data_IF_540521067130
#
_entry.id   IF_540521067130
#
_cell.length_a   1.000
_cell.length_b   1.000
_cell.length_c   1.000
_cell.angle_alpha   90.00
_cell.angle_beta   90.00
_cell.angle_gamma   90.00
#
_symmetry.space_group_name_H-M   'P 1'
#
loop_
_entity.id
_entity.type
_entity.pdbx_description
1 polymer ?
#
# COMPACT_ATOMS: atom_id res chain seq x y z
N UNK A 1 -6.80 -68.45 -20.13
CA UNK A 1 -7.70 -67.55 -19.50
C UNK A 1 -7.76 -66.71 -18.83
N UNK A 2 -8.02 -65.69 -19.44
CA UNK A 2 -8.69 -64.20 -18.75
C UNK A 2 -7.84 -63.02 -17.83
N UNK A 3 -6.66 -62.69 -18.35
CA UNK A 3 -6.91 -61.24 -18.63
C UNK A 3 -6.52 -60.21 -17.14
N UNK A 4 -5.38 -59.10 -17.28
CA UNK A 4 -5.05 -58.52 -16.28
C UNK A 4 -5.96 -57.09 -17.02
N UNK A 5 -6.31 -56.42 -15.36
CA UNK A 5 -6.77 -55.10 -15.83
C UNK A 5 -5.90 -54.09 -14.39
N UNK A 6 -4.68 -53.73 -14.77
CA UNK A 6 -3.73 -52.73 -14.08
C UNK A 6 -4.47 -50.94 -14.61
N UNK A 7 -5.10 -50.52 -13.51
CA UNK A 7 -5.19 -49.04 -13.89
C UNK A 7 -4.41 -48.32 -13.68
N UNK A 8 -3.42 -47.39 -14.50
CA UNK A 8 -2.39 -46.34 -14.12
C UNK A 8 -3.40 -44.90 -14.49
N UNK A 9 -3.49 -44.24 -13.53
CA UNK A 9 -3.81 -42.94 -13.19
C UNK A 9 -2.80 -42.23 -13.40
N UNK A 10 -2.53 -41.69 -14.51
CA UNK A 10 -1.23 -40.20 -14.58
C UNK A 10 -2.04 -38.81 -14.11
N UNK A 11 -0.84 -38.27 -12.90
CA UNK A 11 -1.36 -36.96 -13.22
C UNK A 11 -0.66 -36.11 -12.60
N UNK A 12 -0.37 -35.10 -13.89
CA UNK A 12 1.14 -34.08 -13.79
C UNK A 12 0.70 -33.38 -12.59
N UNK A 13 1.77 -32.60 -12.47
CA UNK A 13 1.81 -31.49 -11.27
C UNK A 13 2.42 -30.57 -11.96
N UNK A 14 1.31 -29.53 -13.26
CA UNK A 14 1.41 -27.94 -13.33
C UNK A 14 2.15 -27.17 -12.44
N UNK A 15 3.57 -26.55 -13.15
CA UNK A 15 4.35 -25.23 -12.10
C UNK A 15 4.12 -24.73 -12.17
N UNK A 16 4.78 -23.54 -11.44
CA UNK A 16 4.15 -22.11 -11.07
C UNK A 16 3.35 -21.56 -10.03
N UNK A 17 3.04 -21.61 -8.95
CA UNK A 17 3.09 -19.96 -8.04
C UNK A 17 4.36 -19.63 -7.54
N UNK A 18 4.71 -18.43 -7.38
CA UNK A 18 6.18 -17.89 -6.83
C UNK A 18 5.66 -16.86 -5.92
N UNK A 19 6.18 -17.45 -4.69
CA UNK A 19 5.94 -16.14 -3.62
C UNK A 19 7.40 -16.62 -2.48
N UNK A 20 7.54 -15.39 -2.70
CA UNK A 20 9.11 -15.20 -1.70
C UNK A 20 9.35 -15.62 -0.67
N UNK A 21 10.04 -16.74 0.03
CA UNK A 21 10.30 -17.42 1.12
C UNK A 21 11.75 -16.64 1.46
N UNK A 22 11.97 -15.53 1.95
CA UNK A 22 13.61 -15.33 2.02
C UNK A 22 13.58 -14.95 3.67
N UNK A 23 14.60 -16.12 4.38
CA UNK A 23 14.66 -15.87 6.04
C UNK A 23 14.19 -16.45 6.88
N UNK A 24 14.03 -17.88 6.31
CA UNK A 24 13.84 -18.91 7.27
C UNK A 24 14.96 -19.88 7.09
N UNK A 25 16.24 -19.86 7.41
CA UNK A 25 17.15 -20.98 7.40
C UNK A 25 17.16 -21.13 8.24
N UNK A 26 15.90 -22.58 9.02
CA UNK A 26 16.07 -23.48 10.17
C UNK A 26 17.20 -24.82 9.53
N UNK A 27 18.31 -23.80 9.59
CA UNK A 27 19.63 -25.51 8.86
C UNK A 27 19.13 -26.69 10.44
N UNK A 28 18.72 -27.94 10.28
CA UNK A 28 18.50 -28.82 11.12
C UNK A 28 20.02 -29.46 10.74
N UNK A 29 20.93 -29.40 11.57
CA UNK A 29 22.28 -29.85 11.86
C UNK A 29 22.04 -31.18 13.34
N UNK A 30 21.12 -32.03 13.50
CA UNK A 30 21.02 -32.55 13.96
C UNK A 30 22.20 -33.96 13.77
N UNK A 31 23.23 -33.59 13.95
CA UNK A 31 24.27 -35.01 13.89
C UNK A 31 25.72 -34.39 13.96
N UNK A 32 25.61 -33.38 14.26
CA UNK A 32 27.08 -32.81 14.29
C UNK A 32 27.62 -32.26 15.38
N UNK A 33 29.09 -33.11 16.17
CA UNK A 33 29.53 -32.68 17.33
C UNK A 33 29.59 -31.33 17.77
N UNK A 34 29.51 -30.90 19.02
CA UNK A 34 29.39 -29.86 19.22
C UNK A 34 31.06 -28.58 18.84
N UNK A 35 32.29 -28.68 18.61
CA UNK A 35 32.85 -28.87 18.10
C UNK A 35 32.88 -27.88 17.02
N UNK A 36 32.08 -28.98 15.86
CA UNK A 36 31.56 -27.99 14.92
C UNK A 36 31.09 -27.41 14.39
N UNK A 37 29.99 -27.19 15.18
CA UNK A 37 28.89 -26.05 15.30
C UNK A 37 29.57 -24.59 15.95
N UNK A 38 30.46 -24.54 16.73
CA UNK A 38 31.38 -23.63 17.25
C UNK A 38 32.30 -23.25 16.23
N UNK A 39 32.79 -23.97 14.83
CA UNK A 39 33.89 -23.59 14.00
C UNK A 39 32.54 -22.53 12.70
N UNK A 40 31.57 -23.35 12.70
CA UNK A 40 30.76 -22.96 11.94
C UNK A 40 30.67 -21.33 12.12
N UNK A 41 29.91 -21.12 13.44
CA UNK A 41 29.35 -19.70 14.10
C UNK A 41 30.72 -19.04 14.14
N UNK A 42 31.95 -19.48 14.13
CA UNK A 42 32.88 -18.17 14.09
C UNK A 42 33.11 -18.38 12.65
N UNK A 43 32.92 -19.03 11.43
CA UNK A 43 33.54 -18.31 10.08
C UNK A 43 32.18 -17.97 9.42
N UNK A 44 30.88 -17.82 9.90
CA UNK A 44 30.13 -16.91 9.50
C UNK A 44 29.72 -15.87 10.12
N UNK A 45 30.63 -15.53 11.20
CA UNK A 45 30.87 -13.99 12.27
C UNK A 45 31.80 -12.89 11.03
N UNK A 46 33.06 -14.35 10.58
CA UNK A 46 34.13 -13.79 9.94
C UNK A 46 33.88 -13.37 8.69
N UNK A 47 32.87 -13.91 7.69
CA UNK A 47 32.66 -13.62 6.74
C UNK A 47 31.61 -12.19 6.68
N UNK A 48 30.80 -11.85 7.88
CA UNK A 48 29.91 -10.55 7.79
C UNK A 48 30.87 -9.56 8.01
N UNK A 49 31.45 -10.06 8.94
CA UNK A 49 32.92 -8.48 9.45
C UNK A 49 33.10 -8.29 7.94
N UNK A 50 34.07 -9.55 7.18
CA UNK A 50 34.86 -9.42 6.23
C UNK A 50 33.95 -8.37 4.90
N UNK A 51 32.21 -8.38 4.99
CA UNK A 51 31.77 -8.11 4.08
C UNK A 51 31.48 -6.62 4.56
N UNK A 52 31.25 -6.55 6.03
CA UNK A 52 30.83 -5.20 6.43
C UNK A 52 32.07 -4.09 6.43
N UNK A 53 34.04 -4.54 6.08
CA UNK A 53 34.59 -3.99 5.77
C UNK A 53 34.15 -4.05 4.24
N UNK A 54 34.12 -4.68 3.56
CA UNK A 54 34.31 -4.03 2.23
C UNK A 54 33.35 -3.66 1.73
N UNK A 55 32.02 -3.11 1.99
CA UNK A 55 30.92 -2.13 2.11
C UNK A 55 31.46 -0.90 2.58
N UNK A 56 32.47 -0.82 3.86
CA UNK A 56 32.47 0.42 4.14
C UNK A 56 34.02 1.23 2.99
N UNK A 57 34.65 -0.15 2.40
CA UNK A 57 35.29 0.77 1.66
C UNK A 57 35.12 1.18 0.29
N UNK A 58 34.01 0.70 -0.47
CA UNK A 58 32.88 1.67 -1.31
C UNK A 58 32.84 2.21 -1.20
N UNK A 59 32.11 2.71 -0.13
CA UNK A 59 31.61 4.07 0.56
C UNK A 59 32.54 4.96 0.38
N UNK A 60 33.42 4.50 0.60
CA UNK A 60 34.31 5.75 1.22
C UNK A 60 34.75 5.77 -0.74
N UNK A 61 35.00 4.75 -1.43
CA UNK A 61 35.42 5.07 -2.71
C UNK A 61 34.61 5.74 -3.20
N UNK A 62 33.11 5.84 -3.10
CA UNK A 62 32.04 6.54 -3.78
C UNK A 62 32.15 8.18 -3.25
N UNK A 63 32.25 8.41 -2.42
CA UNK A 63 32.63 9.71 -1.45
C UNK A 63 33.50 10.60 -2.02
N UNK A 64 34.86 10.19 -2.43
CA UNK A 64 35.81 10.74 -3.33
C UNK A 64 35.72 11.21 -4.83
N UNK A 65 34.77 10.62 -5.54
CA UNK A 65 35.10 11.20 -7.19
C UNK A 65 33.58 12.32 -7.05
N UNK A 66 33.36 12.74 -6.48
CA UNK A 66 31.94 13.85 -6.55
C UNK A 66 32.13 15.20 -6.02
N UNK A 67 33.52 16.12 -6.16
CA UNK A 67 33.40 17.19 -5.92
C UNK A 67 34.67 18.02 -6.99
N UNK A 68 34.21 18.32 -7.99
CA UNK A 68 34.65 19.20 -8.72
C UNK A 68 33.46 20.36 -8.61
N UNK A 69 33.92 21.69 -8.07
CA UNK A 69 33.51 23.01 -8.01
C UNK A 69 33.01 23.54 -9.40
N UNK A 70 31.69 24.08 -9.54
CA UNK A 70 30.96 24.54 -10.38
C UNK A 70 30.87 26.00 -9.54
N UNK A 71 31.76 26.98 -10.66
CA UNK A 71 31.58 28.16 -10.63
C UNK A 71 30.65 28.89 -11.01
N UNK A 72 29.84 29.36 -10.72
CA UNK A 72 28.64 30.12 -10.97
C UNK A 72 28.93 31.68 -11.32
N UNK A 73 28.90 32.27 -12.43
CA UNK A 73 29.03 33.70 -12.48
C UNK A 73 27.89 34.52 -12.77
N UNK A 74 27.52 35.44 -11.44
CA UNK A 74 26.45 35.76 -11.60
C UNK A 74 26.76 36.66 -13.17
N UNK A 75 25.46 37.01 -13.88
CA UNK A 75 25.27 38.05 -14.96
C UNK A 75 23.94 39.14 -14.45
N UNK A 76 24.36 40.11 -13.68
CA UNK A 76 23.45 40.90 -13.73
C UNK A 76 23.34 41.82 -14.79
N UNK A 77 22.40 41.52 -15.32
CA UNK A 77 21.33 42.39 -16.10
C UNK A 77 20.11 43.77 -15.47
N UNK A 78 20.57 44.63 -15.25
CA UNK A 78 19.81 45.75 -14.96
C UNK A 78 19.03 46.61 -16.25
N UNK A 79 17.81 47.21 -15.97
CA UNK A 79 17.22 48.22 -17.03
C UNK A 79 16.88 48.07 -18.31
N UNK A 80 15.14 48.85 -17.86
CA UNK A 80 14.65 49.71 -19.03
C UNK A 80 13.47 49.06 -19.63
N UNK A 81 11.89 49.57 -19.34
CA UNK A 81 11.36 49.72 -20.46
C UNK A 81 9.89 49.94 -20.10
N UNK A 82 9.44 50.58 -19.33
CA UNK A 82 8.15 51.24 -19.51
C UNK A 82 7.11 51.75 -20.72
N UNK A 83 6.37 51.41 -20.41
CA UNK A 83 4.85 52.02 -21.16
C UNK A 83 3.68 51.39 -20.48
N UNK A 84 2.75 52.54 -19.75
CA UNK A 84 1.31 52.68 -19.41
C UNK A 84 0.57 51.81 -20.18
N UNK A 85 -0.69 51.41 -20.04
CA UNK A 85 -1.77 51.01 -20.93
C UNK A 85 -2.79 50.67 -19.79
N UNK A 86 -3.37 51.50 -19.25
CA UNK A 86 -5.04 51.54 -18.73
C UNK A 86 -5.86 51.20 -19.77
N UNK A 87 -6.69 50.30 -19.24
CA UNK A 87 -8.07 50.32 -20.01
C UNK A 87 -8.82 49.34 -19.35
N UNK A 88 -9.79 50.34 -18.82
CA UNK A 88 -11.01 49.41 -17.94
C UNK A 88 -12.14 48.15 -18.74
N UNK A 89 -12.14 47.31 -17.88
CA UNK A 89 -13.29 46.73 -17.97
C UNK A 89 -14.58 47.31 -17.99
N UNK A 90 -15.48 47.25 -18.86
CA UNK A 90 -16.94 47.19 -18.72
C UNK A 90 -17.47 46.91 -19.75
N UNK A 91 -18.77 46.13 -19.45
CA UNK A 91 -19.80 45.40 -20.02
C UNK A 91 -20.32 45.81 -21.21
N UNK A 92 -20.91 44.80 -21.96
CA UNK A 92 -22.38 44.64 -22.16
C UNK A 92 -22.55 43.71 -23.17
N UNK A 93 -23.67 43.26 -23.56
CA UNK A 93 -23.54 42.53 -24.53
C UNK A 93 -24.65 43.18 -25.86
N UNK A 94 -24.61 42.64 -27.16
CA UNK A 94 -26.32 42.14 -27.29
C UNK A 94 -26.03 41.65 -28.93
N UNK A 95 -27.48 40.32 -29.29
CA UNK A 95 -27.72 39.73 -30.11
C UNK A 95 -27.58 39.93 -31.59
N UNK A 96 -28.17 39.03 -32.40
CA UNK A 96 -27.99 39.01 -33.50
C UNK A 96 -27.28 39.05 -34.99
N UNK A 97 -27.59 38.58 -35.97
CA UNK A 97 -27.88 37.69 -36.93
C UNK A 97 -27.56 37.54 -38.20
N UNK A 98 -27.79 36.50 -39.04
CA UNK A 98 -27.82 36.61 -40.72
C UNK A 98 -26.39 36.43 -41.16
N UNK A 99 -26.31 35.51 -42.49
CA UNK A 99 -26.75 35.29 -43.30
C UNK A 99 -26.68 33.77 -43.80
N UNK A 100 -27.71 33.05 -43.69
CA UNK A 100 -27.70 31.83 -44.84
C UNK A 100 -27.35 32.45 -46.53
N UNK A 101 -26.26 31.56 -47.32
CA UNK A 101 -26.25 31.68 -48.84
C UNK A 101 -26.29 30.50 -49.17
N UNK A 102 -26.91 29.68 -49.73
CA UNK A 102 -27.19 28.20 -50.60
C UNK A 102 -26.74 28.75 -51.85
N UNK A 103 -25.69 28.06 -52.37
CA UNK A 103 -25.25 28.29 -53.69
C UNK A 103 -25.76 28.06 -54.94
N UNK A 104 -26.62 28.52 -55.50
CA UNK A 104 -27.03 28.66 -56.86
C UNK A 104 -26.06 28.58 -58.14
N UNK A 105 -26.33 26.80 -58.91
CA UNK A 105 -25.52 26.96 -59.86
C UNK A 105 -26.07 27.63 -61.13
N UNK A 106 -25.52 28.95 -61.65
CA UNK A 106 -25.47 28.88 -63.04
C UNK A 106 -23.63 28.72 -63.99
N UNK A 107 -24.29 28.15 -65.08
CA UNK A 107 -23.13 27.40 -65.76
C UNK A 107 -23.32 28.71 -66.95
N UNK A 108 -21.99 29.34 -67.09
CA UNK A 108 -21.48 29.75 -68.71
C UNK A 108 -20.41 29.56 -69.08
N UNK A 109 -20.44 28.41 -70.37
CA UNK A 109 -19.14 28.69 -71.04
C UNK A 109 -18.45 29.41 -72.04
N UNK A 110 -17.53 30.16 -72.55
CA UNK A 110 -16.79 31.03 -73.39
C UNK A 110 -15.35 30.61 -72.81
N UNK A 111 -14.49 29.99 -73.88
CA UNK A 111 -13.31 29.79 -73.40
C UNK A 111 -12.31 30.69 -73.77
N UNK A 112 -11.34 31.03 -72.87
CA UNK A 112 -9.79 31.55 -74.08
C UNK A 112 -8.51 31.19 -72.73
N UNK A 113 -7.81 30.88 -73.99
CA UNK A 113 -7.01 30.19 -73.47
C UNK A 113 -5.40 31.13 -72.99
N UNK A 114 -5.82 30.60 -71.83
CA UNK A 114 -4.45 31.45 -70.50
C UNK A 114 -3.73 30.29 -69.89
N UNK A 115 -2.68 29.56 -70.64
CA UNK A 115 -1.89 28.30 -69.37
C UNK A 115 -0.89 29.24 -68.66
N UNK A 116 -1.46 29.90 -67.62
CA UNK A 116 -1.14 30.09 -66.36
C UNK A 116 -0.26 28.96 -65.53
N UNK A 117 0.79 28.55 -65.42
CA UNK A 117 0.96 27.16 -64.62
C UNK A 117 0.92 28.16 -63.12
N UNK A 118 -0.08 27.74 -62.43
CA UNK A 118 -0.38 28.33 -60.79
C UNK A 118 -0.07 27.42 -60.11
N UNK A 119 0.97 27.11 -59.80
CA UNK A 119 1.46 26.02 -58.45
C UNK A 119 0.48 26.37 -57.11
N UNK A 120 -0.47 25.41 -57.40
CA UNK A 120 -1.24 25.93 -56.05
C UNK A 120 -0.29 24.60 -55.19
N UNK A 121 0.29 25.21 -54.59
CA UNK A 121 0.77 24.22 -53.21
C UNK A 121 -0.22 24.15 -52.12
N UNK A 122 -0.87 23.44 -52.79
CA UNK A 122 -1.70 22.44 -51.33
C UNK A 122 -0.70 22.32 -49.53
N UNK A 123 -0.79 23.13 -49.14
CA UNK A 123 -0.67 23.00 -48.29
C UNK A 123 -1.54 21.83 -47.57
N UNK A 124 -1.28 20.70 -47.14
CA UNK A 124 -2.15 19.88 -46.23
C UNK A 124 -1.61 20.14 -45.29
N UNK A 125 -2.98 20.87 -44.34
CA UNK A 125 -2.63 20.54 -43.31
C UNK A 125 -2.99 19.45 -42.43
N UNK A 126 -1.52 18.33 -42.48
CA UNK A 126 -1.48 17.36 -41.54
C UNK A 126 -1.88 17.73 -40.68
N UNK A 127 -2.72 18.17 -39.50
CA UNK A 127 -3.63 17.65 -38.65
C UNK A 127 -2.04 16.95 -37.64
N UNK A 128 -1.04 17.67 -36.79
CA UNK A 128 -0.34 16.96 -35.85
C UNK A 128 -0.71 16.02 -34.74
N UNK A 129 -1.19 15.10 -34.94
CA UNK A 129 -1.21 13.87 -34.45
C UNK A 129 -0.80 13.81 -32.85
N UNK A 130 -1.24 13.97 -31.67
CA UNK A 130 -0.85 14.39 -30.42
C UNK A 130 0.12 13.18 -29.60
N UNK A 131 1.09 12.87 -29.18
CA UNK A 131 1.36 11.81 -28.45
C UNK A 131 0.22 11.55 -27.54
N UNK A 132 0.32 10.08 -27.74
CA UNK A 132 -0.71 9.16 -26.77
C UNK A 132 0.30 8.98 -25.23
N UNK A 133 0.02 8.65 -24.23
CA UNK A 133 0.60 7.92 -23.28
C UNK A 133 1.91 6.88 -23.35
N UNK A 134 2.99 7.26 -23.14
CA UNK A 134 3.92 6.18 -23.46
C UNK A 134 4.74 6.57 -24.92
N UNK A 135 4.14 7.25 -25.63
CA UNK A 135 4.85 7.50 -27.09
C UNK A 135 5.42 8.32 -26.57
N UNK A 136 6.71 8.93 -27.62
CA UNK A 136 7.95 9.55 -27.40
C UNK A 136 7.46 11.18 -27.66
N UNK A 137 8.23 12.15 -27.06
CA UNK A 137 7.59 13.35 -27.06
C UNK A 137 9.22 14.37 -27.26
N UNK A 138 9.02 15.86 -27.75
CA UNK A 138 10.07 16.28 -28.02
C UNK A 138 9.55 17.79 -27.18
N UNK A 139 8.36 17.85 -26.44
CA UNK A 139 7.77 19.36 -25.27
C UNK A 139 6.61 18.49 -25.03
N UNK A 140 5.74 19.29 -24.00
CA UNK A 140 4.30 19.19 -23.38
C UNK A 140 3.68 19.27 -24.42
N UNK A 141 3.54 20.20 -25.58
CA UNK A 141 2.71 20.14 -26.57
C UNK A 141 2.67 19.27 -27.71
N UNK A 142 3.29 18.02 -27.32
CA UNK A 142 3.74 17.36 -28.66
C UNK A 142 2.75 15.85 -27.36
N UNK A 143 1.93 16.40 -26.54
CA UNK A 143 1.42 15.40 -26.10
C UNK A 143 -0.13 15.39 -26.31
N UNK A 144 -0.84 14.20 -26.05
CA UNK A 144 -2.67 14.47 -25.88
C UNK A 144 -2.91 15.30 -24.38
N UNK A 145 -3.51 16.31 -24.31
CA UNK A 145 -4.05 16.26 -22.99
C UNK A 145 -4.82 15.33 -22.30
N UNK A 146 -4.32 14.66 -20.91
CA UNK A 146 -4.13 15.61 -20.07
C UNK A 146 -2.25 15.17 -20.01
N UNK A 147 -1.83 14.37 -21.35
CA UNK A 147 -0.56 14.21 -20.51
C UNK A 147 0.39 15.13 -21.00
N UNK A 148 1.66 14.90 -19.79
CA UNK A 148 2.94 16.04 -20.35
C UNK A 148 4.39 15.12 -20.36
N UNK A 149 5.55 15.81 -21.29
CA UNK A 149 6.33 15.51 -21.98
C UNK A 149 7.31 15.00 -20.33
N UNK A 150 7.76 13.75 -20.12
CA UNK A 150 8.81 13.63 -18.97
C UNK A 150 10.28 13.33 -19.51
N UNK A 151 11.20 13.42 -19.58
CA UNK A 151 12.69 13.51 -20.53
C UNK A 151 13.50 13.26 -19.03
N UNK A 152 14.21 12.07 -19.41
CA UNK A 152 15.03 11.73 -18.78
C UNK A 152 16.78 12.25 -18.94
N UNK A 153 16.79 13.57 -18.99
CA UNK A 153 18.24 13.88 -19.33
C UNK A 153 18.24 14.71 -21.14
N UNK A 154 19.05 15.35 -21.58
CA UNK A 154 18.83 16.02 -22.57
C UNK A 154 19.34 15.24 -23.54
N UNK A 155 19.64 14.09 -23.74
CA UNK A 155 20.03 13.18 -24.95
C UNK A 155 18.44 12.16 -25.27
N UNK A 156 17.89 11.74 -24.63
CA UNK A 156 16.61 10.81 -24.78
C UNK A 156 15.37 11.46 -25.26
N UNK A 157 14.63 11.08 -26.14
CA UNK A 157 13.17 11.58 -26.54
C UNK A 157 12.98 11.57 -25.27
N UNK A 158 11.99 12.42 -24.72
CA UNK A 158 11.15 12.13 -23.58
C UNK A 158 9.66 11.03 -23.88
N UNK A 159 8.73 10.76 -23.03
CA UNK A 159 7.51 10.37 -23.13
C UNK A 159 6.41 10.41 -22.32
N UNK A 160 5.60 10.52 -23.01
CA UNK A 160 3.95 11.39 -22.42
C UNK A 160 3.19 10.49 -21.45
N UNK A 161 3.59 11.02 -20.35
CA UNK A 161 2.91 10.65 -19.21
C UNK A 161 2.15 10.98 -17.91
N UNK A 162 1.72 10.80 -17.53
CA UNK A 162 0.48 11.82 -16.11
C UNK A 162 1.29 12.55 -15.84
N UNK A 163 0.53 13.87 -15.66
CA UNK A 163 1.54 14.95 -14.31
C UNK A 163 1.96 13.97 -13.17
N UNK A 164 2.57 14.79 -12.00
CA UNK A 164 3.07 14.12 -10.70
C UNK A 164 1.86 14.14 -9.86
N UNK A 165 1.41 13.55 -9.28
CA UNK A 165 -0.13 13.11 -8.09
C UNK A 165 -0.87 12.22 -9.32
N UNK A 166 -0.67 12.35 -10.40
CA UNK A 166 -1.70 11.61 -11.23
C UNK A 166 -1.24 9.88 -11.64
N UNK A 167 -2.36 9.57 -11.74
CA UNK A 167 -2.05 7.75 -12.36
C UNK A 167 -2.86 7.08 -13.13
N UNK A 168 -2.27 6.96 -14.04
CA UNK A 168 -2.97 5.98 -15.39
C UNK A 168 -4.26 5.19 -15.34
N UNK A 169 -5.21 5.40 -15.38
CA UNK A 169 -6.25 3.89 -15.33
C UNK A 169 -7.38 4.65 -16.33
N UNK A 170 -7.28 3.17 -16.87
CA UNK A 170 -8.44 2.84 -17.93
C UNK A 170 -8.17 4.00 -18.82
N UNK A 171 -6.84 4.09 -19.78
CA UNK A 171 -6.81 5.41 -20.44
C UNK A 171 -6.75 6.82 -20.04
N UNK A 172 -6.80 7.30 -18.53
CA UNK A 172 -7.00 8.42 -18.00
C UNK A 172 -6.18 8.45 -16.99
N UNK A 173 -5.87 9.84 -17.09
CA UNK A 173 -4.90 10.01 -15.88
C UNK A 173 -5.90 10.86 -14.66
N UNK A 174 -5.82 9.96 -14.08
CA UNK A 174 -7.06 10.29 -12.63
C UNK A 174 -6.12 11.17 -11.26
N UNK A 175 -6.34 11.83 -10.82
CA UNK A 175 -5.76 12.45 -9.99
C UNK A 175 -5.74 11.81 -8.17
N UNK A 176 -4.57 11.86 -7.74
CA UNK A 176 -4.20 11.19 -6.17
C UNK A 176 -4.04 12.06 -5.43
N UNK A 177 -4.13 11.58 -4.41
CA UNK A 177 -3.78 13.02 -2.89
C UNK A 177 -3.27 14.40 -3.55
N UNK A 178 -3.71 15.28 -3.42
CA UNK A 178 -3.45 16.74 -3.38
C UNK A 178 -3.51 16.80 -5.15
N UNK A 179 -3.83 15.93 -5.87
CA UNK A 179 -3.94 16.04 -6.96
C UNK A 179 -4.63 17.63 -7.35
N UNK A 180 -5.08 18.50 -8.70
CA UNK A 180 -5.72 19.47 -8.94
C UNK A 180 -6.77 18.83 -9.64
N UNK A 181 -7.71 19.15 -9.34
CA UNK A 181 -8.98 18.70 -9.90
C UNK A 181 -10.14 19.97 -9.94
N UNK A 182 -11.16 19.95 -11.19
CA UNK A 182 -12.20 20.25 -11.41
C UNK A 182 -13.75 19.62 -11.17
N UNK A 183 -13.55 18.30 -10.95
CA UNK A 183 -14.68 17.40 -10.56
C UNK A 183 -14.44 16.42 -10.16
N UNK A 184 -15.11 15.83 -9.80
CA UNK A 184 -14.96 14.42 -9.06
C UNK A 184 -14.51 13.55 -9.18
N UNK A 185 -15.08 13.20 -10.70
CA UNK A 185 -14.18 12.47 -11.72
C UNK A 185 -12.75 12.36 -12.04
N UNK A 186 -11.97 13.72 -11.74
CA UNK A 186 -10.77 13.58 -12.11
C UNK A 186 -9.87 13.30 -11.34
N UNK A 187 -10.65 12.57 -10.13
CA UNK A 187 -9.93 11.63 -9.13
C UNK A 187 -10.33 10.62 -8.90
N UNK A 188 -9.05 10.03 -7.94
CA UNK A 188 -9.11 8.28 -7.68
C UNK A 188 -10.57 7.99 -7.21
N UNK A 189 -10.70 6.68 -7.13
CA UNK A 189 -12.02 5.98 -6.63
C UNK A 189 -11.69 6.43 -4.90
N UNK A 190 -13.20 6.31 -4.69
CA UNK A 190 -13.18 7.02 -3.04
C UNK A 190 -12.55 8.37 -2.52
N UNK A 191 -12.25 8.91 -3.35
CA UNK A 191 -11.69 10.64 -3.39
C UNK A 191 -12.62 11.78 -3.96
N UNK A 192 -13.16 12.64 -3.13
CA UNK A 192 -13.70 14.16 -3.95
C UNK A 192 -12.88 15.15 -4.06
N UNK A 193 -13.28 16.04 -5.00
CA UNK A 193 -12.68 17.20 -5.05
C UNK A 193 -12.63 18.20 -4.32
N UNK A 194 -12.41 18.71 -3.12
CA UNK A 194 -12.30 19.36 -2.45
C UNK A 194 -12.12 20.85 -2.47
N UNK A 195 -12.64 21.91 -2.20
CA UNK A 195 -11.64 23.39 -2.22
C UNK A 195 -10.89 23.11 -1.16
N UNK A 196 -9.77 24.00 -1.58
CA UNK A 196 -9.08 24.25 -0.02
C UNK A 196 -8.74 25.42 -0.25
N UNK A 197 -8.26 26.13 1.37
CA UNK A 197 -8.62 27.82 1.68
C UNK A 197 -7.53 28.70 0.74
N UNK A 198 -6.54 28.48 -0.15
CA UNK A 198 -6.15 29.04 -0.97
C UNK A 198 -7.09 29.56 -2.28
N UNK A 199 -8.28 28.74 -2.51
CA UNK A 199 -9.37 28.74 -3.52
C UNK A 199 -9.14 27.77 -4.61
N UNK A 200 -7.53 27.16 -4.22
CA UNK A 200 -7.79 25.81 -5.38
C UNK A 200 -8.68 24.44 -5.35
N UNK A 201 -8.78 23.54 -5.89
CA UNK A 201 -9.66 21.97 -5.85
C UNK A 201 -9.01 21.24 -5.84
N UNK A 202 -8.73 20.49 -4.36
CA UNK A 202 -7.80 18.93 -5.06
C UNK A 202 -8.42 17.95 -4.57
N UNK A 203 -7.84 16.84 -5.03
CA UNK A 203 -8.31 15.70 -4.63
C UNK A 203 -8.25 15.35 -3.42
N UNK A 204 -8.82 14.58 -2.47
CA UNK A 204 -9.15 14.35 -1.03
C UNK A 204 -9.58 13.10 -0.63
N UNK A 205 -9.50 11.92 0.05
CA UNK A 205 -10.36 11.16 0.95
C UNK A 205 -11.68 11.38 1.24
N UNK A 206 -11.92 10.34 0.59
CA UNK A 206 -13.52 10.43 1.80
C UNK A 206 -13.83 10.10 3.01
N UNK A 207 -14.75 10.97 4.04
CA UNK A 207 -14.28 10.99 5.63
C UNK A 207 -14.24 9.28 6.06
N UNK A 208 -14.39 8.44 5.53
CA UNK A 208 -14.96 7.01 5.57
C UNK A 208 -13.31 6.21 5.16
N UNK A 209 -12.79 7.02 4.07
CA UNK A 209 -11.12 6.32 3.68
C UNK A 209 -9.79 7.50 4.08
N UNK A 210 -8.46 6.47 4.22
CA UNK A 210 -7.81 7.31 4.97
C UNK A 210 -6.64 6.36 3.47
N UNK A 211 -5.53 7.61 3.21
CA UNK A 211 -4.98 7.00 2.12
C UNK A 211 -3.94 6.41 2.47
N UNK A 212 -3.56 5.23 1.60
CA UNK A 212 -2.66 4.43 1.91
C UNK A 212 -1.55 4.51 1.02
N UNK A 213 -0.24 5.33 1.74
CA UNK A 213 0.66 6.15 0.70
C UNK A 213 1.55 4.94 -0.03
N UNK A 214 1.75 3.74 0.30
CA UNK A 214 2.65 2.80 -0.58
C UNK A 214 2.11 2.51 -1.70
N UNK A 215 0.71 2.38 -1.35
CA UNK A 215 -0.06 2.08 -2.60
C UNK A 215 -0.68 3.12 -3.48
N UNK A 216 -0.55 4.42 -3.08
CA UNK A 216 -1.31 5.59 -3.72
C UNK A 216 -2.43 5.59 -3.49
N UNK A 217 -3.30 4.80 -3.10
CA UNK A 217 -5.03 5.41 -3.02
C UNK A 217 -5.25 5.45 -1.32
N UNK A 218 -6.79 6.02 -2.09
CA UNK A 218 -7.62 5.66 -0.50
C UNK A 218 -7.90 4.42 -0.29
N UNK A 219 -7.91 3.84 0.87
CA UNK A 219 -8.67 2.54 1.07
C UNK A 219 -9.70 2.98 2.51
N UNK A 220 -10.97 2.23 2.65
CA UNK A 220 -12.30 2.15 3.52
C UNK A 220 -11.85 2.14 4.76
N UNK A 221 -11.98 2.72 6.12
CA UNK A 221 -12.02 2.14 7.34
C UNK A 221 -13.21 0.86 7.48
N UNK A 222 -13.17 0.84 8.99
CA UNK A 222 -14.59 0.10 9.04
C UNK A 222 -15.63 0.65 8.93
N UNK A 223 -16.71 -0.27 8.50
CA UNK A 223 -17.91 0.74 7.65
C UNK A 223 -18.31 0.88 6.35
N UNK A 224 -16.70 1.24 5.80
CA UNK A 224 -16.88 1.82 4.87
C UNK A 224 -17.15 1.22 3.60
N UNK A 225 -17.66 1.39 2.86
CA UNK A 225 -18.06 1.14 1.45
C UNK A 225 -16.99 0.50 0.36
N UNK A 226 -16.96 -0.59 -0.13
CA UNK A 226 -16.06 -1.83 -0.39
C UNK A 226 -16.85 -2.45 -2.09
N UNK A 227 -16.20 -3.03 -2.65
CA UNK A 227 -16.42 -3.50 -4.07
C UNK A 227 -15.59 -4.68 -3.65
N UNK A 228 -14.44 -5.01 -3.42
CA UNK A 228 -13.30 -5.66 -3.04
C UNK A 228 -12.37 -5.50 -2.31
N UNK A 229 -12.09 -6.71 -1.54
CA UNK A 229 -11.05 -7.14 -0.38
C UNK A 229 -9.72 -6.02 -0.47
N UNK A 230 -9.09 -4.82 -1.91
CA UNK A 230 -8.37 -4.26 -1.70
C UNK A 230 -8.97 -2.84 -1.17
N UNK A 231 -10.16 -2.37 -1.38
CA UNK A 231 -10.47 -1.31 -1.25
C UNK A 231 -10.63 -0.53 0.41
N UNK A 232 -10.21 -2.35 0.87
CA UNK A 232 -10.51 -1.74 2.45
C UNK A 232 -9.23 -2.06 3.52
N UNK A 233 -8.94 -0.98 4.47
CA UNK A 233 -7.35 -1.34 5.06
C UNK A 233 -6.91 -2.43 5.28
N UNK A 234 -5.83 -2.66 5.81
CA UNK A 234 -5.33 -3.37 6.75
C UNK A 234 -6.16 -4.26 7.54
N UNK A 235 -6.09 -5.74 7.97
CA UNK A 235 -6.89 -6.17 8.66
C UNK A 235 -8.42 -6.23 8.87
N UNK A 236 -9.27 -5.50 7.38
CA UNK A 236 -10.49 -5.76 7.21
C UNK A 236 -10.63 -6.05 5.84
N UNK A 237 -11.88 -7.13 5.59
CA UNK A 237 -11.99 -7.79 4.56
C UNK A 237 -13.38 -7.20 3.98
N UNK A 238 -13.86 -7.21 2.72
CA UNK A 238 -14.93 -6.25 2.35
C UNK A 238 -16.20 -7.43 2.23
N UNK A 239 -17.02 -7.27 3.26
CA UNK A 239 -17.62 -8.38 3.35
C UNK A 239 -19.05 -7.81 2.59
N UNK A 240 -19.21 -8.77 1.52
CA UNK A 240 -20.68 -8.86 0.32
C UNK A 240 -21.72 -9.46 0.82
N UNK A 241 -21.46 -9.96 2.57
CA UNK A 241 -23.33 -10.72 2.68
C UNK A 241 -23.96 -9.24 3.08
N UNK A 242 -23.64 -7.94 3.45
CA UNK A 242 -24.04 -6.70 3.75
C UNK A 242 -24.15 -6.07 2.56
N UNK A 243 -25.39 -5.23 2.50
CA UNK A 243 -25.75 -4.70 1.09
C UNK A 243 -26.49 -3.01 1.95
N UNK A 244 -25.67 -1.96 1.41
CA UNK A 244 -24.25 -2.25 0.49
C UNK A 244 -22.86 -3.09 1.30
N UNK A 245 -22.39 -3.29 0.07
CA UNK A 245 -20.76 -4.49 1.09
C UNK A 245 -19.87 -3.06 1.53
N UNK A 246 -19.69 -3.92 2.60
CA UNK A 246 -19.04 -2.87 3.96
C UNK A 246 -17.85 -3.23 4.13
N UNK A 247 -16.38 -2.89 4.69
CA UNK A 247 -15.63 -2.91 5.10
C UNK A 247 -15.40 -4.00 6.66
N UNK A 248 -15.53 -4.84 6.85
CA UNK A 248 -15.73 -5.13 8.42
C UNK A 248 -14.00 -6.01 8.08
N UNK A 249 -13.82 -6.13 10.31
CA UNK A 249 -12.72 -6.63 10.71
C UNK A 249 -12.19 -8.12 10.05
N UNK A 250 -11.63 -8.89 9.84
CA UNK A 250 -11.08 -10.86 9.19
C UNK A 250 -11.55 -11.28 10.19
N UNK A 251 -11.73 -12.95 10.12
CA UNK A 251 -11.83 -13.62 11.63
C UNK A 251 -10.62 -13.28 12.18
N UNK A 252 -10.81 -13.21 13.91
CA UNK A 252 -9.96 -13.31 14.63
C UNK A 252 -9.73 -11.56 14.84
N UNK A 253 -10.21 -10.86 14.83
CA UNK A 253 -10.47 -9.40 14.74
C UNK A 253 -11.19 -8.64 15.10
N UNK A 254 -11.22 -7.84 15.99
CA UNK A 254 -12.15 -6.96 16.70
C UNK A 254 -12.19 -5.60 16.30
N UNK A 255 -13.00 -5.35 15.73
CA UNK A 255 -13.01 -3.53 15.88
C UNK A 255 -13.02 -2.40 16.76
N UNK A 256 -12.15 -1.70 17.35
CA UNK A 256 -11.58 -0.86 18.86
C UNK A 256 -12.01 0.44 18.19
N UNK A 257 -13.20 1.02 18.48
CA UNK A 257 -13.89 2.49 18.05
C UNK A 257 -12.74 3.24 18.43
N UNK A 258 -11.95 3.39 19.80
CA UNK A 258 -11.24 4.45 20.17
C UNK A 258 -9.79 4.69 19.09
N UNK A 259 -9.47 3.38 18.48
CA UNK A 259 -8.17 3.48 17.53
C UNK A 259 -8.74 3.58 16.06
N UNK A 260 -9.86 3.36 15.59
CA UNK A 260 -10.63 2.83 14.57
C UNK A 260 -9.63 2.25 13.80
N UNK A 261 -9.49 1.06 14.58
CA UNK A 261 -8.82 -0.30 13.70
C UNK A 261 -9.70 -1.57 13.93
N UNK A 262 -8.98 -2.35 13.38
CA UNK A 262 -9.15 -3.67 14.15
C UNK A 262 -8.06 -4.39 14.37
N UNK A 263 -8.54 -5.42 15.53
CA UNK A 263 -7.68 -5.65 16.70
C UNK A 263 -7.59 -7.23 16.82
N UNK A 264 -6.39 -7.58 16.58
CA UNK A 264 -6.22 -9.25 16.65
C UNK A 264 -6.37 -9.97 17.71
N UNK A 265 -7.84 -10.64 17.83
CA UNK A 265 -7.28 -11.89 19.06
C UNK A 265 -6.77 -12.86 19.62
N UNK A 266 -6.21 -12.83 21.12
CA UNK A 266 -5.36 -14.16 21.28
C UNK A 266 -5.57 -15.22 20.34
N UNK A 267 -4.33 -15.63 19.60
CA UNK A 267 -4.19 -16.73 18.27
C UNK A 267 -4.16 -15.97 17.00
N UNK A 268 -5.12 -14.61 16.83
CA UNK A 268 -4.35 -13.84 15.57
C UNK A 268 -3.42 -14.02 14.72
N UNK A 269 -3.03 -14.39 13.76
CA UNK A 269 -1.95 -14.23 13.08
C UNK A 269 -1.43 -12.49 13.46
N UNK A 270 0.24 -12.42 13.71
CA UNK A 270 0.82 -11.08 13.68
C UNK A 270 1.67 -10.83 12.91
N UNK A 271 2.33 -9.01 12.92
CA UNK A 271 3.48 -8.84 12.55
C UNK A 271 3.97 -8.07 13.95
N UNK A 272 5.63 -8.51 14.40
CA UNK A 272 5.86 -7.46 15.26
C UNK A 272 5.96 -5.72 14.50
N UNK A 273 5.69 -5.71 13.56
CA UNK A 273 5.98 -4.02 13.01
C UNK A 273 4.78 -3.27 12.67
N UNK A 274 3.82 -4.13 12.72
CA UNK A 274 2.27 -3.54 12.51
C UNK A 274 1.50 -3.97 13.89
N UNK A 275 2.18 -4.57 15.04
CA UNK A 275 0.92 -5.50 15.76
C UNK A 275 0.10 -4.84 16.52
N UNK A 276 -1.49 -5.15 15.86
CA UNK A 276 -2.46 -4.59 16.06
C UNK A 276 -3.40 -5.95 17.44
N UNK A 277 -2.42 -5.92 17.73
CA UNK A 277 -3.08 -7.36 19.12
C UNK A 277 -4.10 -6.32 20.01
N UNK A 278 -5.46 -6.47 20.77
CA UNK A 278 -6.34 -6.19 21.60
C UNK A 278 -5.40 -6.11 22.97
N UNK A 279 -6.13 -5.23 23.56
CA UNK A 279 -5.70 -4.53 24.54
C UNK A 279 -4.74 -5.16 25.96
N UNK A 280 -3.93 -5.14 26.32
CA UNK A 280 -2.81 -6.31 27.11
C UNK A 280 -2.45 -7.56 26.40
N UNK A 281 -2.49 -7.57 25.26
CA UNK A 281 -2.33 -8.23 23.71
C UNK A 281 -0.74 -8.03 23.31
N UNK A 282 0.51 -9.22 23.27
CA UNK A 282 1.28 -8.67 22.49
C UNK A 282 1.54 -9.87 21.44
N UNK A 283 2.32 -9.11 20.25
CA UNK A 283 2.43 -10.00 19.08
C UNK A 283 4.28 -10.94 19.80
N UNK A 284 3.37 -12.26 19.42
CA UNK A 284 4.59 -13.11 19.73
C UNK A 284 4.65 -14.18 19.35
N UNK A 285 5.71 -14.71 18.55
CA UNK A 285 6.03 -15.56 17.42
C UNK A 285 5.33 -15.51 16.33
N UNK A 286 4.92 -14.23 15.99
CA UNK A 286 3.90 -14.14 14.99
C UNK A 286 2.00 -14.67 15.23
N UNK A 287 1.96 -14.43 16.66
CA UNK A 287 0.45 -14.65 16.98
C UNK A 287 0.28 -13.59 18.18
N UNK A 288 -1.29 -12.99 18.10
CA UNK A 288 -0.96 -12.28 19.30
C UNK A 288 -1.77 -13.35 20.59
N UNK A 289 -0.81 -12.89 21.53
CA UNK A 289 -0.66 -13.62 23.22
C UNK A 289 -1.16 -12.41 24.03
N UNK A 290 -2.06 -12.95 25.39
CA UNK A 290 -1.82 -11.88 26.38
C UNK A 290 -0.73 -11.86 26.70
N UNK A 291 -0.68 -10.77 27.18
CA UNK A 291 0.75 -10.22 28.08
C UNK A 291 0.93 -11.25 28.98
N UNK A 292 2.42 -11.45 29.96
CA UNK A 292 2.63 -11.90 30.93
C UNK A 292 1.26 -12.19 32.03
N UNK A 293 0.77 -10.73 32.47
CA UNK A 293 -0.17 -10.69 33.34
C UNK A 293 -1.66 -11.07 33.42
N UNK A 294 -2.13 -11.70 31.88
CA UNK A 294 -2.91 -11.40 31.27
C UNK A 294 -3.61 -12.74 30.72
N UNK A 295 -4.74 -13.43 30.84
CA UNK A 295 -6.03 -14.25 30.08
C UNK A 295 -6.42 -13.86 29.65
N UNK A 296 -6.96 -15.05 28.74
CA UNK A 296 -7.88 -14.51 27.36
C UNK A 296 -8.95 -15.44 28.10
N UNK A 297 -10.38 -14.41 27.97
CA UNK A 297 -11.61 -14.80 28.73
C UNK A 297 -12.51 -15.76 27.39
N UNK A 298 -13.85 -15.61 27.79
CA UNK A 298 -14.40 -17.08 26.60
C UNK A 298 -14.57 -15.66 25.53
N UNK A 299 -14.34 -14.46 25.79
CA UNK A 299 -14.60 -13.69 24.96
C UNK A 299 -13.53 -13.06 23.44
N UNK A 300 -12.31 -13.93 23.93
CA UNK A 300 -10.93 -13.81 23.70
C UNK A 300 -10.65 -12.40 24.16
N UNK A 301 -10.91 -12.08 24.71
CA UNK A 301 -9.94 -10.75 25.39
C UNK A 301 -9.09 -10.88 27.05
N UNK A 302 -7.94 -9.93 27.22
CA UNK A 302 -7.26 -10.06 27.79
C UNK A 302 -7.60 -9.48 29.07
N UNK A 303 -8.20 -10.48 30.04
CA UNK A 303 -8.03 -9.86 31.51
C UNK A 303 -7.21 -10.16 33.24
N UNK A 304 -7.11 -9.49 33.82
CA UNK A 304 -6.50 -9.36 35.03
C UNK A 304 -6.79 -10.57 35.52
N UNK A 305 -6.36 -11.52 35.84
CA UNK A 305 -7.07 -12.89 36.38
C UNK A 305 -7.17 -12.98 37.67
N UNK A 306 -6.41 -11.89 38.41
CA UNK A 306 -6.03 -11.80 39.75
C UNK A 306 -7.19 -10.33 40.30
N UNK A 307 -8.14 -10.75 40.87
CA UNK A 307 -9.02 -9.73 41.20
C UNK A 307 -8.01 -9.05 42.79
N UNK A 308 -8.61 -7.77 43.16
CA UNK A 308 -7.48 -7.09 43.96
C UNK A 308 -7.79 -7.56 45.20
N UNK A 309 -8.56 -8.54 45.78
CA UNK A 309 -9.12 -8.98 46.77
C UNK A 309 -8.96 -10.14 46.78
N UNK A 310 -8.08 -11.04 46.65
CA UNK A 310 -7.56 -12.39 46.48
C UNK A 310 -7.50 -13.17 48.60
N UNK A 311 -8.02 -14.03 48.68
CA UNK A 311 -7.26 -14.43 50.11
C UNK A 311 -6.08 -14.81 49.97
N UNK A 312 -5.09 -15.15 50.44
CA UNK A 312 -3.60 -15.28 50.36
C UNK A 312 -3.11 -16.96 50.58
N UNK A 313 -2.55 -17.70 50.29
CA UNK A 313 -2.00 -17.56 48.69
C UNK A 313 -3.05 -17.63 47.47
N UNK A 314 -3.54 -16.61 46.53
CA UNK A 314 -3.61 -16.48 45.31
C UNK A 314 -3.44 -17.39 44.33
N UNK A 315 -3.08 -18.15 44.16
CA UNK A 315 -2.70 -18.97 43.01
C UNK A 315 -4.12 -19.70 41.84
N UNK A 316 -3.89 -19.13 40.44
CA UNK A 316 -5.36 -19.50 39.90
C UNK A 316 -4.87 -19.73 38.51
N UNK A 317 -5.97 -20.97 37.84
CA UNK A 317 -5.36 -22.11 37.03
C UNK A 317 -5.48 -20.97 35.87
N UNK A 318 -4.11 -21.64 34.79
CA UNK A 318 -4.33 -20.89 33.62
C UNK A 318 -5.42 -21.35 32.74
N UNK A 319 -6.55 -20.36 32.32
CA UNK A 319 -7.42 -21.14 31.76
C UNK A 319 -7.26 -22.08 30.18
N UNK A 320 -8.02 -23.12 29.75
CA UNK A 320 -7.46 -23.91 28.60
C UNK A 320 -6.54 -25.17 29.19
N UNK A 321 -5.33 -24.28 30.24
CA UNK A 321 -4.55 -25.14 30.19
C UNK A 321 -3.61 -25.60 32.06
N UNK A 322 -4.44 -26.68 32.47
CA UNK A 322 -3.93 -27.10 33.82
C UNK A 322 -3.00 -27.54 34.17
N UNK A 323 -1.94 -27.61 33.15
CA UNK A 323 -0.31 -27.68 33.92
C UNK A 323 0.01 -25.97 34.10
N UNK A 324 -0.41 -24.75 33.71
CA UNK A 324 0.13 -23.94 34.14
C UNK A 324 -1.11 -23.28 35.12
N UNK A 325 0.10 -22.37 36.08
CA UNK A 325 -1.27 -21.18 36.58
C UNK A 325 -0.38 -20.24 37.18
N UNK A 326 -1.07 -18.69 37.65
CA UNK A 326 -1.18 -17.57 37.41
C UNK A 326 -0.53 -17.38 39.11
N UNK A 327 0.38 -17.07 39.97
CA UNK A 327 0.58 -16.31 40.87
C UNK A 327 -0.04 -14.64 40.87
N UNK A 328 -0.82 -14.50 41.78
CA UNK A 328 -0.96 -13.16 41.65
C UNK A 328 -0.57 -12.54 42.38
N UNK A 329 0.59 -12.90 42.80
CA UNK A 329 1.61 -12.26 44.02
C UNK A 329 2.68 -11.71 43.05
N UNK A 330 2.78 -12.59 42.43
CA UNK A 330 4.32 -12.51 41.29
C UNK A 330 4.11 -12.07 40.06
N UNK A 331 2.62 -12.14 39.83
CA UNK A 331 2.31 -11.60 38.84
C UNK A 331 2.21 -12.45 37.01
N UNK A 332 2.96 -13.72 37.37
CA UNK A 332 3.64 -14.71 37.01
C UNK A 332 2.91 -15.62 36.29
N UNK A 333 3.03 -16.39 34.96
CA UNK A 333 2.32 -17.25 34.88
C UNK A 333 3.75 -18.46 34.87
N UNK A 334 3.36 -19.24 35.48
CA UNK A 334 4.07 -20.80 35.88
C UNK A 334 4.25 -21.93 35.31
N UNK A 335 4.45 -23.12 34.84
CA UNK A 335 4.16 -24.65 34.79
C UNK A 335 4.67 -25.47 35.53
N UNK A 336 3.49 -26.37 35.66
CA UNK A 336 3.58 -27.10 36.87
C UNK A 336 5.37 -28.19 35.89
N UNK A 337 5.74 -29.03 36.86
CA UNK A 337 6.70 -30.15 36.82
C UNK A 337 6.18 -31.33 35.60
N UNK A 338 6.49 -31.75 35.03
CA UNK A 338 6.13 -33.05 34.17
C UNK A 338 5.20 -34.08 35.08
N UNK A 339 3.98 -34.44 34.26
CA UNK A 339 2.86 -35.37 34.62
C UNK A 339 2.26 -34.51 35.78
N UNK A 340 2.33 -33.27 35.70
CA UNK A 340 1.16 -32.27 37.60
C UNK A 340 1.04 -31.47 36.44
N UNK A 341 -0.38 -31.62 37.46
CA UNK A 341 -1.25 -29.91 37.19
C UNK A 341 -1.58 -29.35 38.10
N UNK A 342 -1.99 -27.77 37.97
CA UNK A 342 -2.26 -27.34 39.32
C UNK A 342 -4.10 -27.24 40.06
N UNK A 343 -3.88 -27.87 40.87
CA UNK A 343 -4.77 -28.21 41.80
C UNK A 343 -5.08 -26.30 42.56
N UNK A 344 -6.39 -26.79 42.29
CA UNK A 344 -6.85 -25.14 43.01
C UNK A 344 -6.84 -25.40 44.10
N UNK A 345 -7.63 -26.87 44.64
CA UNK A 345 -7.84 -26.63 46.35
C UNK A 345 -6.72 -26.56 46.90
N UNK A 346 -6.00 -27.25 46.90
CA UNK A 346 -4.22 -27.17 47.65
C UNK A 346 -3.71 -26.30 47.53
N UNK A 347 -3.29 -25.44 46.03
CA UNK A 347 -2.35 -23.69 46.10
C UNK A 347 -1.52 -24.62 45.38
N UNK A 348 -1.05 -25.79 44.90
CA UNK A 348 -0.02 -26.63 44.83
C UNK A 348 -0.12 -27.30 42.75
N UNK A 349 0.62 -28.02 42.52
CA UNK A 349 0.95 -29.10 41.45
C UNK A 349 0.85 -30.36 41.83
N UNK A 350 -0.19 -31.10 41.77
CA UNK A 350 -0.39 -32.68 41.78
C UNK A 350 -0.84 -33.51 40.62
N UNK A 351 -0.77 -34.45 41.16
CA UNK A 351 -1.01 -35.43 40.00
C UNK A 351 -2.78 -35.66 39.72
N UNK A 352 -2.74 -35.93 38.17
CA UNK A 352 -3.64 -35.43 37.34
C UNK A 352 -5.47 -36.58 38.47
N UNK A 353 -5.05 -37.87 39.15
CA UNK A 353 -5.96 -38.35 39.76
C UNK A 353 -6.33 -37.59 41.27
N UNK A 354 -5.95 -36.47 41.77
CA UNK A 354 -6.38 -36.09 42.50
C UNK A 354 -7.00 -34.41 42.73
N UNK A 355 -7.23 -34.48 41.32
CA UNK A 355 -7.53 -32.67 40.67
C UNK A 355 -8.89 -33.03 39.53
N UNK A 356 -10.25 -32.82 40.48
CA UNK A 356 -11.13 -33.04 39.91
C UNK A 356 -11.87 -32.21 39.25
N UNK A 357 -11.46 -30.84 39.01
CA UNK A 357 -12.11 -29.71 38.70
C UNK A 357 -11.09 -29.25 37.18
N UNK A 358 -10.51 -30.55 36.74
CA UNK A 358 -9.45 -30.70 35.34
C UNK A 358 -9.55 -31.61 34.69
N UNK A 359 -10.73 -32.15 34.11
CA UNK A 359 -10.78 -33.62 33.67
C UNK A 359 -11.10 -33.19 31.82
#
# INVERSE_FOLDING_TARGET
MTDHVLSLSSSIPTLLETKSDYCRLRIRFNHLSRERRLLTCLLILFAIIMFGLLIGIFILSWTFQGRTPIIYREINSTNIGTSDGVIQRNERQLLTSIINIKPTLSTNIIDTTFMTTTTIQLTTNTEKQLARYGESCDNDSGCERPFICHKKGTSTPGMCRCPLKYDFIRDQCVGDLNALCTKDTDCQQYMLCMGMNDGTRQCQCQKQFEYDNPRRRCRGDYQAPCESNIDCRANLVCNKTITPSVCSCESHYQYHPSVRKCRGDPGAVCDRATAECVDNAECRDGACECSHQFVPDDNKICVDPCPSQVPNPARIRYPGNCRRFIDCQQKSKTECPEMTIFNLRTQLCDYPKNVFDCR
#
